data_IF_089290673404
#
_entry.id   IF_089290673404
#
_cell.length_a   1.000
_cell.length_b   1.000
_cell.length_c   1.000
_cell.angle_alpha   90.00
_cell.angle_beta   90.00
_cell.angle_gamma   90.00
#
_symmetry.space_group_name_H-M   'P 1'
#
loop_
_entity.id
_entity.type
_entity.pdbx_description
1 polymer ?
#
# COMPACT_ATOMS: atom_id res chain seq x y z
N UNK A 1 21.28 1.27 22.56
CA UNK A 1 20.60 1.83 21.55
C UNK A 1 20.09 0.97 20.96
N UNK A 2 18.46 1.56 20.71
CA UNK A 2 17.68 1.54 19.97
C UNK A 2 18.07 1.43 18.19
N UNK A 3 17.98 0.73 17.40
CA UNK A 3 18.62 0.83 16.36
C UNK A 3 17.37 1.40 15.51
N UNK A 4 17.31 2.31 15.40
CA UNK A 4 16.04 3.07 14.55
C UNK A 4 16.19 3.00 13.25
N UNK A 5 15.77 1.68 12.66
CA UNK A 5 15.55 1.23 11.13
C UNK A 5 15.65 3.28 10.45
N UNK A 6 16.38 3.42 9.39
CA UNK A 6 16.14 4.41 8.74
C UNK A 6 14.66 4.66 7.53
N UNK A 7 14.35 5.49 7.91
CA UNK A 7 12.52 5.84 7.24
C UNK A 7 12.71 5.51 5.64
N UNK A 8 11.79 4.78 5.15
CA UNK A 8 12.50 4.55 3.56
C UNK A 8 12.50 5.57 2.79
N UNK A 9 13.38 6.38 2.03
CA UNK A 9 13.02 7.73 1.90
C UNK A 9 12.76 7.55 0.46
N UNK A 10 11.75 7.88 0.21
CA UNK A 10 11.15 7.81 -1.88
C UNK A 10 11.49 9.17 -1.77
N UNK A 11 12.48 9.39 -3.19
CA UNK A 11 12.70 10.24 -4.11
C UNK A 11 11.17 10.08 -4.59
N UNK A 12 10.48 11.03 -4.60
CA UNK A 12 8.86 11.10 -5.02
C UNK A 12 8.80 10.90 -6.08
N UNK A 13 8.52 9.55 -6.64
CA UNK A 13 7.46 9.28 -7.55
C UNK A 13 6.20 9.35 -7.54
N UNK A 14 5.86 10.79 -8.08
CA UNK A 14 4.68 10.82 -8.53
C UNK A 14 3.28 9.65 -8.06
N UNK A 15 2.20 9.70 -7.74
CA UNK A 15 1.39 8.79 -8.35
C UNK A 15 1.56 8.42 -9.48
N UNK A 16 1.79 7.23 -10.29
CA UNK A 16 1.51 6.56 -11.09
C UNK A 16 0.50 5.66 -10.93
N UNK A 17 -0.79 6.61 -11.12
CA UNK A 17 -2.22 6.02 -11.40
C UNK A 17 -2.00 6.06 -13.25
N UNK A 18 -1.45 4.91 -13.51
CA UNK A 18 -1.60 4.42 -14.90
C UNK A 18 -3.30 3.60 -15.10
N UNK A 19 -3.88 4.40 -14.42
CA UNK A 19 -5.85 3.98 -14.84
C UNK A 19 -5.33 5.07 -16.42
N UNK A 20 -5.89 3.73 -17.30
CA UNK A 20 -6.42 4.66 -18.69
C UNK A 20 -7.74 5.52 -18.30
N UNK A 21 -6.87 7.14 -18.61
CA UNK A 21 -8.09 7.49 -18.23
C UNK A 21 -9.22 7.48 -18.93
N UNK A 22 -10.12 6.52 -19.12
CA UNK A 22 -11.80 6.51 -20.06
C UNK A 22 -12.38 5.22 -19.39
N UNK A 23 -11.42 4.39 -18.16
CA UNK A 23 -12.36 3.59 -17.30
C UNK A 23 -12.67 3.85 -15.90
N UNK A 24 -14.02 3.68 -15.66
CA UNK A 24 -13.84 4.08 -14.42
C UNK A 24 -14.08 3.22 -13.92
N UNK A 25 -12.98 2.52 -12.65
CA UNK A 25 -13.49 1.05 -12.20
C UNK A 25 -14.24 0.66 -11.20
N UNK A 26 -15.66 1.33 -11.84
CA UNK A 26 -17.12 0.65 -10.99
C UNK A 26 -17.98 -0.25 -11.38
N UNK A 27 -17.35 -0.47 -13.13
CA UNK A 27 -17.92 -0.82 -14.01
C UNK A 27 -17.70 -2.37 -14.71
N UNK A 28 -15.80 -2.82 -14.00
CA UNK A 28 -15.46 -3.93 -14.32
C UNK A 28 -16.25 -5.15 -14.26
N UNK A 29 -16.40 -6.37 -14.84
CA UNK A 29 -16.99 -7.20 -14.15
C UNK A 29 -15.67 -7.79 -13.16
N UNK A 30 -16.05 -8.68 -12.59
CA UNK A 30 -15.23 -9.56 -11.63
C UNK A 30 -14.36 -10.94 -12.03
N UNK A 31 -13.45 -10.43 -12.29
CA UNK A 31 -12.72 -12.00 -13.12
C UNK A 31 -13.09 -13.37 -12.56
N UNK A 32 -13.48 -13.64 -13.93
CA UNK A 32 -13.69 -15.14 -13.38
C UNK A 32 -13.04 -16.16 -13.65
N UNK A 33 -12.87 -17.53 -12.83
CA UNK A 33 -12.05 -18.40 -13.45
C UNK A 33 -12.22 -19.16 -14.28
N UNK A 34 -10.60 -19.42 -14.83
CA UNK A 34 -10.63 -19.75 -16.86
C UNK A 34 -8.97 -19.99 -16.85
N UNK A 35 -8.82 -19.70 -18.16
CA UNK A 35 -7.12 -20.15 -18.28
C UNK A 35 -6.63 -18.81 -18.70
N UNK A 36 -5.34 -18.91 -18.02
CA UNK A 36 -4.50 -17.45 -18.25
C UNK A 36 -3.81 -17.70 -19.83
N UNK A 37 -4.60 -16.78 -20.96
CA UNK A 37 -4.16 -16.40 -22.29
C UNK A 37 -2.94 -15.75 -22.35
N UNK A 38 -2.66 -14.81 -21.73
CA UNK A 38 -1.80 -14.09 -21.23
C UNK A 38 -1.00 -13.21 -20.37
N UNK A 39 0.23 -12.74 -20.31
CA UNK A 39 0.67 -12.22 -19.23
C UNK A 39 1.44 -11.02 -19.49
N UNK A 40 0.71 -10.09 -19.88
CA UNK A 40 1.96 -8.62 -20.36
C UNK A 40 2.37 -7.60 -19.56
N UNK A 41 3.59 -7.09 -19.38
CA UNK A 41 4.12 -5.86 -19.08
C UNK A 41 3.10 -4.65 -19.72
N UNK A 42 2.76 -3.75 -18.26
CA UNK A 42 2.24 -2.17 -18.48
C UNK A 42 3.28 -1.76 -18.92
N UNK A 43 2.65 -0.77 -20.44
CA UNK A 43 3.51 0.19 -21.04
C UNK A 43 4.20 1.29 -20.24
N UNK A 44 3.03 1.87 -19.05
CA UNK A 44 3.72 3.14 -18.61
C UNK A 44 4.26 2.76 -16.80
N UNK A 45 3.65 1.16 -16.26
CA UNK A 45 4.51 0.19 -14.93
C UNK A 45 4.90 -1.20 -15.69
N UNK A 46 6.44 -1.32 -15.57
CA UNK A 46 6.93 -1.96 -16.11
C UNK A 46 7.02 -3.08 -15.11
N UNK A 47 6.89 -3.00 -13.48
CA UNK A 47 6.53 -3.81 -12.12
C UNK A 47 5.24 -3.82 -11.81
N UNK A 48 4.12 -3.87 -13.45
CA UNK A 48 3.00 -3.94 -13.66
C UNK A 48 2.64 -5.07 -14.51
N UNK A 49 1.68 -6.30 -14.38
CA UNK A 49 1.64 -7.20 -15.32
C UNK A 49 -0.27 -7.33 -15.79
N UNK A 50 -0.87 -7.01 -16.71
CA UNK A 50 -2.19 -7.21 -16.91
C UNK A 50 -2.28 -8.75 -17.82
N UNK A 51 -3.21 -9.23 -16.61
CA UNK A 51 -3.63 -10.78 -16.84
C UNK A 51 -4.51 -11.12 -17.78
N UNK A 52 -4.61 -11.88 -18.65
CA UNK A 52 -5.47 -12.32 -19.75
C UNK A 52 -6.40 -13.20 -19.44
N UNK A 53 -7.85 -13.93 -19.02
CA UNK A 53 -8.17 -14.54 -19.08
C UNK A 53 -9.43 -15.11 -20.01
N UNK A 54 -8.90 -16.58 -20.75
CA UNK A 54 -9.97 -16.47 -21.51
C UNK A 54 -9.90 -15.73 -22.99
N UNK A 55 -8.99 -15.29 -23.13
CA UNK A 55 -8.65 -13.72 -24.51
C UNK A 55 -9.11 -12.60 -23.82
N UNK A 56 -9.65 -12.18 -22.90
CA UNK A 56 -10.53 -11.34 -22.13
C UNK A 56 -9.48 -10.68 -20.76
N UNK A 57 -9.27 -9.25 -21.17
CA UNK A 57 -8.45 -8.74 -19.80
C UNK A 57 -9.41 -9.14 -18.51
N UNK A 58 -8.40 -9.37 -17.73
CA UNK A 58 -8.85 -9.77 -16.54
C UNK A 58 -8.71 -8.95 -15.23
N UNK A 59 -7.20 -8.68 -15.34
CA UNK A 59 -6.79 -7.85 -13.97
C UNK A 59 -5.22 -7.92 -13.88
N UNK A 60 -5.66 -6.20 -13.44
CA UNK A 60 -3.40 -5.78 -13.00
C UNK A 60 -3.09 -5.80 -11.82
N UNK A 61 -1.93 -6.90 -11.41
CA UNK A 61 -1.38 -7.40 -11.14
C UNK A 61 0.01 -6.97 -10.69
N UNK A 62 0.03 -6.36 -10.13
CA UNK A 62 1.80 -6.31 -9.75
C UNK A 62 3.32 -7.37 -9.64
N UNK A 63 4.00 -7.58 -10.28
CA UNK A 63 4.70 -8.50 -11.01
C UNK A 63 5.41 -9.08 -10.12
N UNK A 64 5.68 -8.59 -9.18
CA UNK A 64 6.23 -9.25 -7.71
C UNK A 64 4.64 -10.32 -6.78
N UNK A 65 3.78 -10.17 -7.07
CA UNK A 65 2.57 -11.01 -6.82
C UNK A 65 2.46 -12.01 -7.73
N UNK A 66 2.48 -11.61 -8.84
CA UNK A 66 2.43 -12.62 -10.25
C UNK A 66 3.31 -13.85 -9.95
N UNK A 67 4.65 -13.35 -9.76
CA UNK A 67 5.52 -14.29 -9.36
C UNK A 67 5.35 -15.17 -8.38
N UNK A 68 5.44 -14.35 -7.02
CA UNK A 68 4.97 -15.10 -5.83
C UNK A 68 3.40 -16.18 -5.68
N UNK A 69 2.67 -16.27 -6.74
CA UNK A 69 1.81 -16.77 -6.90
C UNK A 69 1.94 -18.20 -8.01
N UNK A 70 3.42 -18.01 -8.80
CA UNK A 70 4.18 -18.93 -9.43
C UNK A 70 2.84 -18.17 -10.99
N UNK A 71 2.44 -17.55 -11.73
CA UNK A 71 1.57 -17.30 -12.48
C UNK A 71 2.27 -17.81 -13.98
N UNK A 72 1.56 -18.26 -15.11
CA UNK A 72 2.61 -18.39 -16.07
C UNK A 72 1.20 -18.23 -16.86
N UNK A 73 1.61 -17.72 -18.56
CA UNK A 73 0.37 -18.62 -19.26
C UNK A 73 -0.03 -20.36 -19.71
N UNK A 74 -1.01 -20.26 -20.04
CA UNK A 74 -1.73 -21.45 -19.96
C UNK A 74 -2.11 -22.29 -18.68
N UNK A 75 -2.24 -21.53 -17.74
CA UNK A 75 -2.49 -21.68 -16.32
C UNK A 75 -3.76 -22.18 -16.15
N UNK A 76 -4.36 -22.85 -15.73
CA UNK A 76 -6.04 -22.87 -15.28
C UNK A 76 -5.54 -22.02 -13.49
N UNK A 77 -6.72 -21.23 -13.33
CA UNK A 77 -7.07 -19.76 -12.17
C UNK A 77 -8.52 -21.03 -12.12
N UNK A 78 -8.56 -21.58 -10.85
CA UNK A 78 -10.15 -22.05 -10.48
C UNK A 78 -10.11 -20.47 -9.53
N UNK A 79 -11.56 -20.62 -9.03
CA UNK A 79 -11.45 -19.95 -7.94
C UNK A 79 -10.32 -19.77 -6.56
N UNK A 80 -10.59 -20.57 -6.31
CA UNK A 80 -9.58 -20.54 -5.21
C UNK A 80 -8.27 -20.01 -5.54
N UNK A 81 -7.72 -20.34 -6.48
CA UNK A 81 -6.35 -19.59 -7.03
C UNK A 81 -6.67 -18.55 -7.13
N UNK A 82 -7.45 -17.91 -7.74
CA UNK A 82 -8.36 -16.54 -8.52
C UNK A 82 -8.17 -15.53 -7.09
N UNK A 83 -9.29 -16.49 -6.11
CA UNK A 83 -9.28 -15.44 -4.74
C UNK A 83 -8.28 -14.85 -3.76
N UNK A 84 -7.25 -16.00 -4.06
CA UNK A 84 -5.79 -16.13 -3.47
C UNK A 84 -5.06 -14.87 -3.72
N UNK A 85 -5.29 -15.31 -5.54
CA UNK A 85 -4.47 -13.82 -6.02
C UNK A 85 -4.77 -12.31 -5.66
N UNK A 86 -5.90 -12.16 -5.59
CA UNK A 86 -6.76 -11.34 -5.58
C UNK A 86 -6.14 -10.63 -4.07
N UNK A 87 -6.44 -11.31 -2.72
CA UNK A 87 -6.12 -11.36 -1.58
C UNK A 87 -4.67 -10.82 -1.36
N UNK A 88 -3.73 -11.56 -2.55
CA UNK A 88 -2.60 -11.34 -1.80
C UNK A 88 -2.00 -9.67 -2.90
N UNK A 89 -2.94 -9.36 -4.07
CA UNK A 89 -2.92 -8.35 -4.84
C UNK A 89 -3.73 -7.10 -3.88
N UNK A 90 -4.44 -7.47 -3.38
CA UNK A 90 -5.14 -6.12 -2.40
C UNK A 90 -4.24 -6.02 -1.20
N UNK A 91 -3.68 -6.94 -1.02
CA UNK A 91 -2.66 -6.60 0.27
C UNK A 91 -1.16 -5.54 0.09
N UNK A 92 -0.83 -6.13 -1.54
CA UNK A 92 0.50 -5.55 -2.22
C UNK A 92 0.09 -3.85 -1.94
N UNK A 93 -1.20 -3.58 -2.77
CA UNK A 93 -1.33 -2.77 -3.03
C UNK A 93 -1.38 -1.76 -1.71
N UNK A 94 -2.07 -2.52 -0.73
CA UNK A 94 -2.40 -1.28 0.49
C UNK A 94 -1.40 -1.42 1.23
N UNK A 95 -0.12 -2.49 1.16
CA UNK A 95 1.31 -2.28 1.72
C UNK A 95 1.69 -1.24 0.82
N UNK A 96 1.79 -0.93 -0.43
CA UNK A 96 2.70 -0.08 -1.29
C UNK A 96 1.92 1.47 -0.96
N UNK A 97 1.03 1.23 -0.52
CA UNK A 97 -0.04 2.65 0.03
C UNK A 97 0.18 3.05 1.21
N UNK A 98 0.69 2.14 2.17
CA UNK A 98 1.30 2.98 3.14
C UNK A 98 2.42 3.08 3.16
N UNK A 99 3.32 2.32 2.42
CA UNK A 99 4.68 2.51 2.77
C UNK A 99 4.94 4.18 2.05
N UNK A 100 4.19 4.43 0.64
CA UNK A 100 4.14 5.62 0.12
C UNK A 100 3.83 6.72 1.29
N UNK A 101 2.67 6.85 2.11
CA UNK A 101 1.71 7.64 3.07
C UNK A 101 3.45 7.77 4.27
N UNK A 102 3.70 6.70 4.89
CA UNK A 102 4.79 6.59 5.43
C UNK A 102 6.46 7.56 4.69
N UNK A 103 6.44 7.47 3.61
CA UNK A 103 7.63 8.15 2.87
C UNK A 103 7.72 9.50 2.99
N UNK A 104 6.67 10.29 3.04
CA UNK A 104 6.56 11.74 3.16
C UNK A 104 6.60 12.47 4.44
N UNK A 105 5.57 11.44 5.74
CA UNK A 105 6.36 12.09 6.80
C UNK A 105 5.72 10.94 7.99
N UNK A 106 6.08 10.78 9.30
CA UNK A 106 6.02 9.54 10.21
C UNK A 106 4.48 10.14 10.00
N UNK A 107 3.58 9.00 10.07
CA UNK A 107 2.01 8.89 10.39
C UNK A 107 1.63 7.61 11.68
N UNK A 108 0.54 7.77 12.72
CA UNK A 108 0.16 7.02 13.22
C UNK A 108 -0.48 5.77 12.49
N UNK A 109 -0.88 4.71 13.30
CA UNK A 109 -1.21 3.02 12.55
C UNK A 109 -2.76 3.76 12.43
N UNK A 110 -3.67 4.67 13.56
CA UNK A 110 -5.20 4.93 12.81
C UNK A 110 -4.81 6.11 11.56
N UNK A 111 -3.71 6.69 11.43
CA UNK A 111 -3.65 7.31 10.14
C UNK A 111 -3.71 6.68 8.70
N UNK A 112 -2.70 5.65 9.21
CA UNK A 112 -3.07 4.39 8.10
C UNK A 112 -4.18 3.57 7.45
N UNK A 113 -4.46 3.25 8.78
CA UNK A 113 -6.22 2.88 8.98
C UNK A 113 -7.18 3.52 8.05
N UNK A 114 -7.28 4.67 9.00
CA UNK A 114 -8.20 5.30 7.77
C UNK A 114 -7.86 5.53 6.75
N UNK A 115 -6.63 6.16 5.98
CA UNK A 115 -6.45 6.28 4.45
C UNK A 115 -6.89 5.02 3.78
N UNK A 116 -6.38 4.13 4.57
CA UNK A 116 -6.72 2.63 3.74
C UNK A 116 -8.37 2.08 3.66
N UNK A 117 -9.27 2.49 4.61
CA UNK A 117 -10.47 2.29 4.49
C UNK A 117 -11.37 3.60 3.61
N UNK A 118 -10.69 4.58 3.64
CA UNK A 118 -11.07 5.25 2.23
C UNK A 118 -10.78 5.12 0.93
N UNK A 119 -9.61 3.97 0.54
CA UNK A 119 -9.08 3.00 -0.54
C UNK A 119 -9.88 2.03 -0.80
N UNK A 120 -11.08 1.89 0.50
CA UNK A 120 -11.94 0.43 0.24
C UNK A 120 -11.10 -0.59 0.03
N UNK A 121 -9.91 -0.88 0.95
CA UNK A 121 -9.60 -2.16 1.02
C UNK A 121 -10.56 -2.84 2.41
N UNK A 122 -10.62 -4.48 2.35
CA UNK A 122 -11.11 -5.15 3.29
C UNK A 122 -10.14 -4.62 4.76
N UNK A 123 -11.37 -5.20 5.90
CA UNK A 123 -10.34 -4.74 7.22
C UNK A 123 -9.42 -6.17 7.45
N UNK A 124 -9.85 -6.89 6.80
CA UNK A 124 -9.31 -8.24 7.38
C UNK A 124 -7.34 -8.28 6.15
N UNK A 125 -7.46 -7.22 5.41
CA UNK A 125 -6.20 -6.29 4.43
C UNK A 125 -5.67 -5.73 5.53
N UNK A 126 -6.43 -4.43 5.77
CA UNK A 126 -5.77 -3.37 6.97
C UNK A 126 -5.22 -3.63 7.36
N UNK A 127 -5.91 -4.88 8.58
CA UNK A 127 -5.22 -5.53 9.77
C UNK A 127 -3.68 -6.12 9.36
N UNK A 128 -3.51 -6.76 8.23
CA UNK A 128 -2.71 -7.63 7.74
C UNK A 128 -1.29 -7.26 7.60
N UNK A 129 -1.94 -5.46 7.01
CA UNK A 129 -1.01 -4.31 6.76
C UNK A 129 -0.17 -3.76 7.63
N UNK A 130 -1.17 -3.55 8.82
CA UNK A 130 -0.49 -2.68 10.04
C UNK A 130 0.47 -3.90 10.78
N UNK A 131 0.12 -5.04 10.78
CA UNK A 131 0.46 -6.41 11.55
C UNK A 131 2.07 -5.82 10.78
N UNK A 132 2.01 -6.00 9.25
CA UNK A 132 3.18 -6.10 8.85
C UNK A 132 4.28 -4.59 8.95
N UNK A 133 3.65 -3.57 9.17
CA UNK A 133 4.11 -2.52 9.08
C UNK A 133 5.06 -1.89 10.25
N UNK A 134 4.01 -3.05 11.70
CA UNK A 134 4.75 -3.07 13.03
C UNK A 134 5.79 -4.26 13.15
N UNK A 135 5.73 -5.49 12.42
CA UNK A 135 6.88 -6.72 12.19
C UNK A 135 7.99 -5.74 11.80
N UNK A 136 7.98 -4.41 10.65
CA UNK A 136 8.96 -4.18 9.95
C UNK A 136 9.41 -2.58 10.91
N UNK A 137 8.57 -2.36 12.16
CA UNK A 137 9.16 -1.08 12.64
C UNK A 137 8.89 -0.01 11.91
N UNK A 138 7.97 0.06 11.55
CA UNK A 138 7.90 1.00 10.27
C UNK A 138 6.28 2.18 11.17
N UNK A 139 5.72 1.57 11.61
CA UNK A 139 4.67 2.20 13.23
C UNK A 139 4.92 1.16 14.03
N UNK A 140 5.31 1.80 15.24
CA UNK A 140 5.10 1.70 16.89
C UNK A 140 4.56 3.13 17.58
N UNK A 141 2.96 2.36 17.96
CA UNK A 141 2.62 4.02 18.65
C UNK A 141 2.92 4.58 19.93
N UNK A 142 4.04 3.20 20.50
CA UNK A 142 4.93 3.50 21.87
C UNK A 142 5.53 4.48 21.17
N UNK A 143 6.82 4.41 20.58
CA UNK A 143 7.33 5.73 20.10
C UNK A 143 6.94 6.85 19.35
N UNK A 144 5.95 6.75 18.76
CA UNK A 144 5.14 7.70 18.23
C UNK A 144 4.70 8.44 19.24
N UNK A 145 3.95 7.46 20.13
CA UNK A 145 3.45 8.66 21.43
C UNK A 145 4.23 9.12 22.16
N UNK A 146 5.77 8.86 22.75
CA UNK A 146 7.17 9.26 23.42
C UNK A 146 6.94 11.10 22.51
N UNK A 147 7.69 10.47 21.52
CA UNK A 147 7.95 11.52 20.01
C UNK A 147 6.86 12.73 19.96
N UNK A 148 5.62 12.22 20.14
CA UNK A 148 4.68 13.12 20.15
C UNK A 148 4.42 14.56 21.41
N UNK A 149 4.83 13.53 22.77
CA UNK A 149 4.94 13.59 24.01
C UNK A 149 6.19 14.86 24.47
N UNK A 150 7.26 14.80 23.78
CA UNK A 150 8.39 15.02 24.05
C UNK A 150 8.36 16.51 22.72
N UNK A 151 7.98 16.09 21.61
CA UNK A 151 7.67 17.64 20.77
C UNK A 151 6.50 18.10 21.37
N UNK A 152 5.34 18.46 22.06
CA UNK A 152 4.33 18.94 22.41
C UNK A 152 5.03 19.99 23.51
N UNK A 153 6.16 19.40 24.44
CA UNK A 153 6.72 19.73 25.48
C UNK A 153 7.81 20.54 24.54
N UNK A 154 8.44 20.21 23.72
CA UNK A 154 9.56 21.24 23.47
C UNK A 154 8.15 22.68 22.86
N UNK A 155 7.60 22.12 21.76
CA UNK A 155 6.97 23.79 21.39
C UNK A 155 6.04 24.54 22.64
N UNK A 156 5.91 23.54 23.70
CA UNK A 156 5.66 24.57 24.83
C UNK A 156 5.96 25.42 25.48
N UNK A 157 7.56 25.10 25.60
CA UNK A 157 8.85 25.69 26.05
C UNK A 157 8.83 26.87 25.20
N UNK A 158 8.98 26.94 24.09
CA UNK A 158 9.43 27.50 23.00
C UNK A 158 8.33 28.90 22.90
N UNK A 159 7.11 28.93 22.97
CA UNK A 159 6.50 29.26 22.87
C UNK A 159 6.01 30.37 24.41
N UNK A 160 6.34 29.72 25.33
CA UNK A 160 6.46 30.69 26.85
C UNK A 160 7.65 31.15 27.09
N UNK A 161 8.72 30.97 26.32
CA UNK A 161 9.97 31.71 26.13
C UNK A 161 9.73 33.05 25.13
N UNK A 162 8.76 32.96 23.75
CA UNK A 162 8.60 33.90 23.11
C UNK A 162 7.99 35.14 23.50
N UNK A 163 6.99 34.24 24.40
CA UNK A 163 6.04 35.13 25.41
C UNK A 163 6.65 36.46 26.45
N UNK A 164 7.39 35.68 27.01
CA UNK A 164 8.54 36.28 27.96
C UNK A 164 9.68 37.22 27.64
N UNK A 165 9.59 37.47 26.45
CA UNK A 165 10.26 38.34 25.33
C UNK A 165 9.98 39.46 25.16
N UNK A 166 8.29 39.37 25.21
CA UNK A 166 7.43 40.10 24.52
C UNK A 166 7.10 41.12 26.23
N UNK A 167 7.23 40.84 26.96
CA UNK A 167 6.79 41.99 28.14
C UNK A 167 8.23 42.55 29.02
#
# INVERSE_FOLDING_TARGET
>A
MPNSKPFPTNRARRPRHSDNPGETETERPEPQPGTVTAIQSQVRDPDRVSVFIDGTFAIGIARDVADACGLHKDQMLDEALLANLMARNFVHKATTTALNLLSYRPRSEGEIRRKLQQGKYPDSTIEQVLARLRDWHYVDDADFAQRWIENRSAHRLRASRLLAKEL
#
